data_IF_662561205180
#
_entry.id   IF_662561205180
#
_cell.length_a   1.000
_cell.length_b   1.000
_cell.length_c   1.000
_cell.angle_alpha   90.00
_cell.angle_beta   90.00
_cell.angle_gamma   90.00
#
_symmetry.space_group_name_H-M   'P 1'
#
loop_
_entity.id
_entity.type
_entity.pdbx_description
1 polymer ?
#
# COMPACT_ATOMS: atom_id res chain seq x y z
N UNK A 1 13.02 61.58 -22.84
CA UNK A 1 11.51 60.72 -21.73
C UNK A 1 12.86 59.40 -21.08
N UNK A 2 12.21 59.66 -19.75
CA UNK A 2 13.16 59.09 -18.61
C UNK A 2 12.82 58.16 -18.68
N UNK A 3 13.92 57.04 -18.86
CA UNK A 3 13.48 55.77 -18.34
C UNK A 3 14.71 55.37 -16.90
N UNK A 4 13.68 55.28 -15.79
CA UNK A 4 14.07 54.86 -14.60
C UNK A 4 14.86 53.59 -14.31
N UNK A 5 16.33 53.60 -14.56
CA UNK A 5 16.55 52.13 -13.93
C UNK A 5 16.47 51.99 -12.12
N UNK A 6 16.24 51.04 -12.19
CA UNK A 6 15.49 50.22 -10.69
C UNK A 6 16.84 49.41 -10.34
N UNK A 7 17.56 49.87 -9.29
CA UNK A 7 18.43 48.63 -9.01
C UNK A 7 17.89 48.04 -7.61
N UNK A 8 17.80 46.46 -7.84
CA UNK A 8 17.27 45.75 -6.62
C UNK A 8 18.30 45.17 -6.38
N UNK A 9 18.66 45.05 -5.06
CA UNK A 9 20.03 44.74 -4.28
C UNK A 9 18.79 43.19 -3.51
N UNK A 10 19.39 41.82 -4.27
CA UNK A 10 19.19 41.02 -3.28
C UNK A 10 19.64 40.91 -2.23
N UNK A 11 19.13 40.87 -1.30
CA UNK A 11 19.74 40.84 0.33
C UNK A 11 19.28 39.21 0.71
N UNK A 12 20.41 38.73 0.12
CA UNK A 12 20.77 37.20 1.07
C UNK A 12 20.87 37.32 2.89
N UNK A 13 19.22 37.19 3.20
CA UNK A 13 19.34 36.69 4.76
C UNK A 13 19.29 34.92 5.11
N UNK A 14 20.15 34.91 5.55
CA UNK A 14 20.73 33.56 6.22
C UNK A 14 20.02 33.34 7.03
N UNK A 15 18.95 32.83 6.98
CA UNK A 15 18.35 32.17 8.18
C UNK A 15 18.72 31.09 9.15
N UNK A 16 19.14 31.16 9.94
CA UNK A 16 20.05 30.12 10.80
C UNK A 16 18.37 29.55 11.59
N UNK A 17 18.13 28.34 11.15
CA UNK A 17 17.18 27.59 11.77
C UNK A 17 17.38 27.24 13.23
N UNK A 18 17.28 28.24 14.59
CA UNK A 18 17.20 27.63 15.48
C UNK A 18 15.95 26.78 15.66
N UNK A 19 16.17 25.57 16.23
CA UNK A 19 14.59 24.66 16.73
C UNK A 19 14.35 25.38 17.71
N UNK A 20 12.95 25.93 17.14
CA UNK A 20 11.83 26.51 17.69
C UNK A 20 10.74 25.20 18.12
N UNK A 21 10.39 25.38 19.37
CA UNK A 21 9.36 24.21 19.75
C UNK A 21 8.35 24.87 19.70
N UNK A 22 7.61 24.60 18.65
CA UNK A 22 6.38 24.82 18.59
C UNK A 22 5.08 23.93 19.30
N UNK A 23 4.76 24.28 20.52
CA UNK A 23 4.02 23.54 21.27
C UNK A 23 2.32 23.58 20.21
N UNK A 24 2.45 22.37 19.87
CA UNK A 24 0.63 22.33 19.42
C UNK A 24 -0.31 21.81 20.27
N UNK A 25 -0.64 22.34 21.27
CA UNK A 25 -2.07 22.19 22.17
C UNK A 25 -2.71 21.10 21.32
N UNK A 26 -2.48 19.99 20.91
CA UNK A 26 -3.22 18.45 20.62
C UNK A 26 -3.52 17.71 21.31
N UNK A 27 -5.03 18.21 21.69
CA UNK A 27 -5.97 17.25 22.50
C UNK A 27 -6.81 16.03 21.85
N UNK A 28 -6.72 14.82 22.78
CA UNK A 28 -7.07 13.34 22.16
C UNK A 28 -7.96 12.88 22.90
N UNK A 29 -9.29 11.79 22.79
CA UNK A 29 -10.01 11.25 23.67
C UNK A 29 -9.30 10.04 23.79
N UNK A 30 -8.54 9.68 23.06
CA UNK A 30 -7.72 8.36 23.35
C UNK A 30 -6.09 8.46 22.44
N UNK A 31 -5.48 7.89 22.97
CA UNK A 31 -3.86 7.25 22.48
C UNK A 31 -3.96 6.34 21.29
N UNK A 32 -3.81 6.35 20.35
CA UNK A 32 -3.73 5.81 19.06
C UNK A 32 -5.15 4.72 18.82
N UNK A 33 -6.55 5.17 18.39
CA UNK A 33 -7.75 4.76 18.12
C UNK A 33 -7.27 3.62 16.64
N UNK A 34 -8.22 2.88 17.15
CA UNK A 34 -8.80 2.19 15.61
C UNK A 34 -9.07 3.46 14.66
N UNK A 35 -8.17 3.13 13.25
CA UNK A 35 -8.36 4.23 12.56
C UNK A 35 -8.30 3.62 10.69
N UNK A 36 -8.80 2.45 10.60
CA UNK A 36 -8.40 1.67 9.27
C UNK A 36 -10.07 1.16 8.89
N UNK A 37 -9.80 1.24 7.90
CA UNK A 37 -11.21 0.50 6.85
C UNK A 37 -11.32 -0.88 7.03
N UNK A 38 -10.84 -1.59 7.93
CA UNK A 38 -10.95 -2.86 8.11
C UNK A 38 -12.64 -3.29 8.82
N UNK A 39 -13.14 -4.01 8.95
CA UNK A 39 -14.35 -4.26 10.16
C UNK A 39 -14.13 -4.04 11.67
N UNK A 40 -14.50 -3.64 12.19
CA UNK A 40 -14.31 -3.80 13.68
C UNK A 40 -14.48 -5.23 14.42
N UNK A 41 -15.53 -5.99 13.39
CA UNK A 41 -15.37 -7.44 14.07
C UNK A 41 -14.59 -8.25 13.96
N UNK A 42 -13.86 -8.32 12.42
CA UNK A 42 -12.73 -8.47 12.36
C UNK A 42 -11.27 -8.48 13.42
N UNK A 43 -11.26 -9.81 13.73
CA UNK A 43 -10.23 -10.16 14.88
C UNK A 43 -8.76 -10.02 14.73
N UNK A 44 -8.73 -10.26 13.87
CA UNK A 44 -7.36 -10.57 12.85
C UNK A 44 -7.49 -11.68 12.70
N UNK A 45 -6.53 -12.51 11.98
CA UNK A 45 -5.97 -13.72 11.50
C UNK A 45 -4.84 -14.40 11.63
N UNK A 46 -4.94 -16.06 12.01
CA UNK A 46 -3.10 -16.55 12.43
C UNK A 46 -2.39 -16.48 11.02
N UNK A 47 -2.71 -15.50 9.70
CA UNK A 47 -1.96 -15.82 8.77
C UNK A 47 -1.06 -13.97 8.91
N UNK A 48 -0.76 -13.56 10.50
CA UNK A 48 -0.23 -12.23 10.75
C UNK A 48 -1.14 -10.99 9.84
N UNK A 49 -2.26 -11.10 9.98
CA UNK A 49 -3.27 -9.93 9.67
C UNK A 49 -3.76 -9.63 10.83
N UNK A 50 -3.53 -8.01 11.36
CA UNK A 50 -3.95 -7.40 12.54
C UNK A 50 -5.67 -7.19 12.83
N UNK A 51 -6.24 -7.08 13.98
CA UNK A 51 -7.85 -6.92 13.86
C UNK A 51 -7.88 -5.48 12.98
N UNK A 52 -9.15 -4.86 12.66
CA UNK A 52 -9.68 -3.88 12.19
C UNK A 52 -9.88 -3.17 12.75
N UNK A 53 -9.70 -3.09 13.96
CA UNK A 53 -9.69 -2.27 15.07
C UNK A 53 -8.41 -1.81 15.60
N UNK A 54 -7.42 -2.34 14.59
CA UNK A 54 -5.44 -1.57 15.28
C UNK A 54 -5.46 -0.26 15.01
N UNK A 55 -4.54 0.44 15.25
CA UNK A 55 -4.43 2.12 14.98
C UNK A 55 -3.10 1.60 14.14
N UNK A 56 -3.12 2.32 12.86
CA UNK A 56 -2.18 2.08 11.99
C UNK A 56 -1.73 3.62 12.10
N UNK A 57 -0.06 3.68 11.88
CA UNK A 57 0.26 5.36 11.06
C UNK A 57 -0.27 5.79 9.67
N UNK A 58 -0.13 6.70 9.79
CA UNK A 58 -0.99 7.31 8.52
C UNK A 58 0.00 8.56 8.00
N UNK A 59 1.50 7.81 8.49
CA UNK A 59 2.19 8.45 7.75
C UNK A 59 2.38 8.61 6.42
N UNK A 60 2.58 9.70 5.31
CA UNK A 60 2.04 9.39 3.68
C UNK A 60 3.16 8.20 3.17
N UNK A 61 2.42 7.21 2.57
CA UNK A 61 3.66 6.26 1.80
C UNK A 61 4.48 6.47 0.68
N UNK A 62 4.51 7.73 0.46
CA UNK A 62 5.22 8.19 -0.52
C UNK A 62 6.53 8.82 0.03
N UNK A 63 6.80 8.76 1.25
CA UNK A 63 8.04 9.18 2.56
C UNK A 63 8.69 7.71 2.18
N UNK A 64 8.29 6.64 1.72
CA UNK A 64 9.16 5.36 1.53
C UNK A 64 9.76 5.57 0.28
N UNK A 65 9.42 6.15 -0.50
CA UNK A 65 10.21 6.60 -1.85
C UNK A 65 10.99 7.15 -2.25
N UNK A 66 11.84 7.32 -3.46
CA UNK A 66 13.13 8.11 -3.15
C UNK A 66 12.74 9.27 -3.67
N UNK A 67 13.42 10.49 -2.97
CA UNK A 67 13.12 11.84 -2.90
C UNK A 67 12.85 12.42 -4.23
N UNK A 68 11.99 13.49 -4.00
CA UNK A 68 11.34 13.69 -5.28
C UNK A 68 10.82 12.70 -6.20
N UNK A 69 10.30 11.80 -6.07
CA UNK A 69 9.28 11.05 -6.45
C UNK A 69 8.61 11.57 -7.21
N UNK A 70 7.89 11.05 -8.30
CA UNK A 70 6.40 11.61 -9.02
C UNK A 70 5.76 10.14 -9.42
N UNK A 71 6.28 8.81 -8.45
CA UNK A 71 5.37 7.51 -8.59
C UNK A 71 4.18 7.88 -7.87
N UNK A 72 3.08 7.03 -9.02
CA UNK A 72 1.49 7.02 -8.20
C UNK A 72 1.64 5.38 -7.69
N UNK A 73 1.41 5.66 -6.23
CA UNK A 73 1.30 4.69 -5.63
C UNK A 73 -0.38 4.18 -5.45
N UNK A 74 -0.36 2.92 -6.15
CA UNK A 74 -1.98 2.21 -6.67
C UNK A 74 -2.03 0.83 -5.53
N UNK A 75 -3.07 0.81 -4.94
CA UNK A 75 -3.62 -0.26 -4.09
C UNK A 75 -4.07 -1.79 -4.72
N UNK A 76 -3.86 -2.84 -4.67
CA UNK A 76 -3.96 -3.73 -5.45
C UNK A 76 -5.61 -3.90 -4.69
N UNK A 77 -6.59 -4.21 -5.07
CA UNK A 77 -7.64 -4.17 -4.63
C UNK A 77 -8.72 -5.22 -5.03
N UNK A 78 -9.21 -5.93 -4.27
CA UNK A 78 -10.05 -7.21 -4.47
C UNK A 78 -11.23 -6.93 -3.94
N UNK A 79 -12.45 -6.53 -5.09
CA UNK A 79 -13.70 -6.48 -4.28
C UNK A 79 -14.45 -7.98 -4.30
N UNK A 80 -13.67 -8.88 -3.50
CA UNK A 80 -14.37 -10.09 -3.20
C UNK A 80 -15.07 -10.96 -2.88
N UNK A 81 -15.39 -9.63 -1.39
CA UNK A 81 -15.87 -10.11 -0.08
C UNK A 81 -17.34 -10.12 -0.59
N UNK A 82 -18.41 -10.88 -1.15
CA UNK A 82 -19.64 -10.99 -1.27
C UNK A 82 -20.44 -11.62 -0.47
N UNK A 83 -21.54 -12.50 -0.45
CA UNK A 83 -22.78 -12.86 -0.10
C UNK A 83 -22.22 -14.38 0.26
N UNK A 84 -20.95 -14.70 -0.82
CA UNK A 84 -20.65 -16.19 -0.68
C UNK A 84 -19.37 -16.30 0.44
N UNK A 85 -20.01 -17.10 1.16
CA UNK A 85 -18.69 -17.46 2.58
C UNK A 85 -17.52 -18.00 1.72
N UNK A 86 -15.85 -17.03 2.13
CA UNK A 86 -14.86 -17.32 1.70
C UNK A 86 -13.71 -18.18 3.14
N UNK A 87 -12.80 -18.18 2.70
CA UNK A 87 -11.47 -18.63 3.60
C UNK A 87 -11.88 -18.37 4.93
N UNK A 88 -11.80 -16.65 5.03
CA UNK A 88 -12.30 -15.67 6.04
C UNK A 88 -13.05 -14.59 5.85
N UNK A 89 -14.35 -14.42 6.99
CA UNK A 89 -14.77 -13.57 7.47
C UNK A 89 -14.05 -12.22 7.30
N UNK A 90 -14.41 -11.64 7.10
CA UNK A 90 -13.52 -10.03 6.96
C UNK A 90 -14.66 -8.93 7.47
N UNK A 91 -16.01 -8.83 8.34
CA UNK A 91 -17.12 -8.69 8.66
C UNK A 91 -17.45 -7.65 7.79
N UNK A 92 -17.49 -7.80 6.32
CA UNK A 92 -18.01 -6.37 5.46
C UNK A 92 -18.14 -7.16 3.89
N UNK A 93 -18.90 -6.15 3.21
CA UNK A 93 -19.37 -6.57 2.28
C UNK A 93 -18.60 -5.55 1.05
N UNK A 94 -17.99 -6.13 -0.15
CA UNK A 94 -17.46 -5.38 -1.56
C UNK A 94 -18.51 -4.48 -1.70
N UNK A 95 -19.80 -4.91 -2.13
CA UNK A 95 -20.90 -3.83 -2.71
C UNK A 95 -21.36 -3.41 -1.57
N UNK A 96 -20.89 -3.21 -0.77
CA UNK A 96 -21.53 -1.79 0.20
C UNK A 96 -20.93 -0.75 -0.21
N UNK A 97 -21.81 0.38 -0.62
CA UNK A 97 -21.06 1.52 -0.65
C UNK A 97 -20.43 2.43 1.01
N UNK A 98 -21.04 1.84 1.82
CA UNK A 98 -20.31 2.59 2.97
C UNK A 98 -19.10 1.90 3.03
N UNK A 99 -18.95 0.97 3.03
CA UNK A 99 -17.79 0.14 3.03
C UNK A 99 -16.45 0.44 2.30
N UNK A 100 -17.37 0.85 0.98
CA UNK A 100 -15.98 1.57 -0.31
C UNK A 100 -15.37 2.96 -0.01
N UNK A 101 -16.60 3.00 0.62
CA UNK A 101 -16.63 5.12 1.00
C UNK A 101 -15.09 4.71 2.17
N UNK A 102 -15.49 3.93 2.63
CA UNK A 102 -14.33 4.19 4.45
C UNK A 102 -12.94 3.68 3.69
N UNK A 103 -13.02 2.32 2.71
CA UNK A 103 -12.29 2.05 2.05
C UNK A 103 -11.43 3.03 1.15
N UNK A 104 -12.02 3.88 0.17
CA UNK A 104 -11.07 5.25 -0.24
C UNK A 104 -10.68 6.48 0.36
N UNK A 105 -11.40 6.48 1.72
CA UNK A 105 -11.05 7.20 2.82
C UNK A 105 -10.18 7.22 3.45
N UNK A 106 -9.84 6.02 3.92
CA UNK A 106 -8.17 4.95 4.65
C UNK A 106 -7.19 5.39 3.67
N UNK A 107 -7.57 4.46 2.42
CA UNK A 107 -6.67 4.94 1.05
C UNK A 107 -5.81 6.31 1.05
N UNK A 108 -6.63 7.00 1.09
CA UNK A 108 -6.07 8.67 0.77
C UNK A 108 -5.23 9.31 2.00
N UNK A 109 -5.96 8.19 3.37
CA UNK A 109 -5.21 8.77 4.39
C UNK A 109 -3.93 8.57 4.71
N UNK A 110 -3.75 8.10 3.99
CA UNK A 110 -2.26 6.98 4.17
C UNK A 110 -1.44 7.25 2.72
N UNK A 111 -1.83 7.96 1.50
CA UNK A 111 -0.78 8.57 0.40
C UNK A 111 -1.28 7.69 -0.89
N UNK A 112 -2.52 6.74 -0.57
CA UNK A 112 -2.48 5.72 -2.20
C UNK A 112 -3.69 6.84 -3.12
N UNK A 113 -3.20 6.78 -4.08
CA UNK A 113 -3.21 7.60 -5.26
C UNK A 113 -4.17 6.99 -6.58
N UNK A 114 -4.69 5.49 -5.95
CA UNK A 114 -5.92 4.11 -6.79
C UNK A 114 -5.80 3.46 -6.59
N UNK A 115 -6.25 2.42 -7.28
CA UNK A 115 -6.37 0.98 -7.14
C UNK A 115 -6.19 0.71 -8.24
N UNK A 116 -5.59 -0.93 -8.72
CA UNK A 116 -5.94 -1.57 -9.82
C UNK A 116 -7.02 -2.39 -9.27
N UNK A 117 -7.64 -2.53 -10.20
CA UNK A 117 -9.27 -3.33 -9.69
C UNK A 117 -9.09 -5.07 -10.60
N UNK A 118 -9.00 -6.06 -8.99
CA UNK A 118 -8.83 -7.41 -9.83
C UNK A 118 -10.19 -7.77 -9.78
N UNK A 119 -10.14 -8.37 -11.39
CA UNK A 119 -11.26 -8.62 -12.37
C UNK A 119 -11.46 -9.69 -12.70
N UNK A 120 -13.04 -10.27 -12.62
CA UNK A 120 -13.13 -11.62 -12.82
C UNK A 120 -14.49 -11.71 -14.16
N UNK A 121 -14.59 -11.06 -15.10
CA UNK A 121 -15.28 -10.47 -15.98
C UNK A 121 -16.81 -10.46 -15.67
N UNK A 122 -17.55 -9.61 -16.84
CA UNK A 122 -18.96 -9.33 -16.74
C UNK A 122 -20.09 -10.37 -15.86
N UNK A 123 -20.62 -9.85 -15.54
CA UNK A 123 -21.71 -10.67 -14.51
C UNK A 123 -21.44 -11.34 -13.39
N UNK A 124 -19.97 -11.08 -13.15
CA UNK A 124 -19.20 -11.66 -11.53
C UNK A 124 -19.96 -10.88 -10.53
N UNK A 125 -19.72 -11.04 -9.18
CA UNK A 125 -19.74 -10.68 -8.19
C UNK A 125 -19.07 -9.51 -8.11
N UNK A 126 -17.62 -9.98 -8.26
CA UNK A 126 -16.50 -9.02 -8.11
C UNK A 126 -16.85 -7.45 -9.57
N UNK A 127 -17.07 -7.85 -10.28
CA UNK A 127 -18.15 -6.50 -11.24
C UNK A 127 -19.18 -5.79 -10.51
N UNK A 128 -20.01 -6.25 -10.24
CA UNK A 128 -20.90 -5.93 -9.53
C UNK A 128 -20.66 -5.06 -8.47
N UNK A 129 -19.74 -5.50 -7.57
CA UNK A 129 -18.97 -5.04 -6.15
C UNK A 129 -18.07 -3.64 -6.50
N UNK A 130 -17.20 -3.83 -8.21
CA UNK A 130 -16.49 -2.71 -8.66
C UNK A 130 -18.19 -1.37 -8.80
N UNK A 131 -18.60 -1.56 -9.28
CA UNK A 131 -19.74 -0.77 -9.98
C UNK A 131 -20.64 -0.08 -8.66
N UNK A 132 -20.76 -0.80 -8.01
CA UNK A 132 -21.28 -0.33 -6.71
C UNK A 132 -19.75 0.62 -5.69
N UNK A 133 -18.92 0.78 -5.58
CA UNK A 133 -17.46 1.30 -5.40
C UNK A 133 -17.36 2.24 -6.13
N UNK A 134 -17.06 2.56 -7.91
CA UNK A 134 -17.14 3.67 -8.05
C UNK A 134 -17.95 5.13 -7.83
N UNK A 135 -19.12 4.98 -7.48
CA UNK A 135 -19.71 6.64 -7.00
C UNK A 135 -19.23 6.76 -5.90
N UNK A 136 -18.35 5.87 -4.70
CA UNK A 136 -17.48 6.67 -4.00
C UNK A 136 -16.41 6.81 -4.28
N UNK A 137 -15.83 5.95 -5.28
CA UNK A 137 -14.27 6.65 -5.51
C UNK A 137 -14.44 7.57 -5.89
N UNK A 138 -16.01 8.20 -6.60
CA UNK A 138 -15.89 9.60 -7.27
C UNK A 138 -15.74 10.71 -6.76
N UNK A 139 -16.18 10.34 -5.07
CA UNK A 139 -15.70 11.13 -4.14
C UNK A 139 -14.32 11.88 -3.83
N UNK A 140 -13.20 11.57 -4.17
CA UNK A 140 -11.66 11.56 -4.23
C UNK A 140 -11.12 11.74 -5.64
N UNK A 141 -11.57 12.80 -6.05
CA UNK A 141 -10.89 13.37 -7.77
C UNK A 141 -9.31 12.73 -7.77
N UNK A 142 -8.43 13.15 -6.94
CA UNK A 142 -7.09 12.12 -6.82
C UNK A 142 -6.98 11.51 -7.25
N UNK A 143 -7.79 10.17 -6.87
CA UNK A 143 -7.75 8.87 -6.87
C UNK A 143 -8.25 8.17 -8.38
N UNK A 144 -7.35 7.49 -8.98
CA UNK A 144 -7.53 6.79 -10.35
C UNK A 144 -8.05 5.34 -10.41
N UNK A 145 -8.28 4.86 -10.97
CA UNK A 145 -8.56 3.13 -11.47
C UNK A 145 -8.27 2.41 -12.59
N UNK A 146 -7.35 1.17 -12.47
CA UNK A 146 -7.29 0.40 -13.49
C UNK A 146 -8.23 -0.98 -13.48
N UNK A 147 -7.87 -1.71 -14.56
CA UNK A 147 -8.69 -2.93 -14.59
C UNK A 147 -7.46 -4.02 -14.75
N UNK A 148 -7.24 -5.09 -14.12
CA UNK A 148 -6.54 -6.13 -14.00
C UNK A 148 -7.38 -7.18 -13.87
N UNK A 149 -7.65 -8.25 -15.16
CA UNK A 149 -8.13 -9.19 -15.83
C UNK A 149 -7.04 -10.33 -14.72
N UNK A 150 -8.32 -11.23 -14.60
CA UNK A 150 -7.34 -12.16 -13.26
C UNK A 150 -7.85 -13.54 -14.44
N UNK A 151 -6.88 -14.33 -13.81
CA UNK A 151 -6.70 -15.83 -14.41
C UNK A 151 -8.94 -16.29 -14.50
N UNK A 152 -9.29 -16.20 -13.60
CA UNK A 152 -10.31 -16.81 -13.12
C UNK A 152 -11.22 -16.25 -14.08
N UNK A 153 -11.30 -15.28 -14.81
CA UNK A 153 -12.09 -14.25 -15.92
C UNK A 153 -12.26 -15.49 -16.96
N UNK A 154 -11.03 -16.15 -16.82
CA UNK A 154 -10.51 -16.54 -18.42
C UNK A 154 -10.83 -18.30 -18.14
N UNK A 155 -10.49 -18.46 -16.84
CA UNK A 155 -10.98 -19.78 -16.49
C UNK A 155 -12.13 -20.57 -16.14
N UNK A 156 -13.08 -19.72 -15.25
CA UNK A 156 -14.26 -20.33 -14.99
C UNK A 156 -14.92 -19.17 -15.01
N UNK A 157 -15.09 -18.22 -15.81
CA UNK A 157 -16.01 -16.83 -16.34
C UNK A 157 -16.05 -16.44 -18.01
N UNK A 158 -15.06 -17.45 -18.56
CA UNK A 158 -15.19 -17.01 -19.94
C UNK A 158 -16.03 -16.85 -20.92
N UNK A 159 -16.15 -16.32 -21.95
CA UNK A 159 -17.49 -16.08 -22.88
C UNK A 159 -17.73 -17.79 -23.30
N UNK A 160 -18.78 -17.84 -23.74
CA UNK A 160 -19.50 -19.13 -24.13
C UNK A 160 -18.65 -19.39 -25.23
N UNK A 161 -17.98 -20.56 -25.32
CA UNK A 161 -17.78 -21.25 -26.72
C UNK A 161 -16.42 -20.47 -27.04
N UNK A 162 -15.44 -19.60 -26.49
CA UNK A 162 -14.90 -18.63 -26.92
C UNK A 162 -13.32 -19.74 -26.36
N UNK A 163 -12.76 -18.99 -27.04
CA UNK A 163 -10.91 -19.50 -26.83
C UNK A 163 -10.42 -18.25 -25.70
N UNK A 164 -9.34 -18.37 -25.45
CA UNK A 164 -8.68 -17.63 -24.96
C UNK A 164 -8.70 -15.80 -25.43
N UNK A 165 -8.51 -15.87 -26.04
CA UNK A 165 -8.42 -14.51 -27.25
C UNK A 165 -9.66 -14.37 -27.31
N UNK A 166 -10.63 -14.75 -27.91
CA UNK A 166 -12.19 -14.71 -28.01
C UNK A 166 -12.58 -13.80 -26.66
N UNK A 167 -12.00 -14.47 -25.39
CA UNK A 167 -12.51 -14.19 -23.96
C UNK A 167 -12.41 -13.00 -23.59
N UNK A 168 -10.70 -12.59 -23.97
CA UNK A 168 -9.83 -11.39 -23.79
C UNK A 168 -10.69 -10.11 -24.67
N UNK A 169 -10.71 -10.29 -25.94
CA UNK A 169 -11.76 -9.36 -26.57
C UNK A 169 -13.39 -8.85 -26.23
N UNK A 170 -13.74 -10.37 -25.58
CA UNK A 170 -15.00 -10.06 -25.00
C UNK A 170 -14.94 -9.27 -23.79
N UNK A 171 -13.82 -9.53 -23.15
CA UNK A 171 -13.60 -8.77 -21.53
C UNK A 171 -13.34 -7.04 -21.83
N UNK A 172 -12.63 -7.04 -22.93
CA UNK A 172 -11.97 -5.52 -23.84
C UNK A 172 -13.32 -4.58 -24.11
N UNK A 173 -14.21 -5.29 -24.78
CA UNK A 173 -15.20 -4.87 -25.48
C UNK A 173 -16.35 -4.43 -23.97
N UNK A 174 -16.33 -5.22 -23.36
CA UNK A 174 -17.46 -4.66 -21.79
C UNK A 174 -16.31 -2.91 -21.18
N UNK A 175 -15.30 -3.61 -20.47
CA UNK A 175 -14.44 -2.63 -19.85
C UNK A 175 -14.17 -1.45 -20.51
N UNK A 176 -14.29 -1.21 -21.93
CA UNK A 176 -13.85 -0.43 -22.92
C UNK A 176 -15.31 0.66 -22.62
N UNK A 177 -16.25 0.10 -23.14
CA UNK A 177 -17.64 0.62 -23.02
C UNK A 177 -18.19 1.31 -21.47
N UNK A 178 -17.77 0.56 -20.16
CA UNK A 178 -18.17 0.71 -18.77
C UNK A 178 -17.12 1.48 -18.01
N UNK A 179 -16.21 1.22 -18.23
CA UNK A 179 -15.25 1.66 -17.57
C UNK A 179 -14.09 3.13 -17.97
N UNK A 180 -13.74 2.93 -19.20
CA UNK A 180 -12.95 3.75 -20.12
C UNK A 180 -13.66 5.62 -20.09
N UNK A 181 -14.92 5.39 -20.04
CA UNK A 181 -15.67 6.74 -20.06
C UNK A 181 -15.19 7.23 -18.53
N UNK A 182 -14.96 6.81 -17.82
CA UNK A 182 -14.41 7.51 -16.35
C UNK A 182 -13.18 8.26 -16.75
N UNK A 183 -13.23 9.62 -16.11
CA UNK A 183 -12.14 11.05 -16.10
C UNK A 183 -11.19 10.04 -14.51
N UNK A 184 -11.56 9.26 -13.93
CA UNK A 184 -10.90 8.61 -12.90
C UNK A 184 -10.12 7.08 -13.54
N UNK A 185 -10.60 6.96 -15.06
CA UNK A 185 -9.92 5.50 -15.27
C UNK A 185 -8.35 5.71 -16.03
N UNK A 186 -7.31 5.08 -15.16
CA UNK A 186 -5.99 5.21 -15.10
C UNK A 186 -5.53 5.03 -16.60
N UNK A 187 -4.94 6.20 -17.13
CA UNK A 187 -4.19 6.41 -18.15
C UNK A 187 -2.57 6.50 -18.36
N UNK A 188 -1.99 6.28 -19.30
CA UNK A 188 -0.33 6.34 -19.60
C UNK A 188 -0.30 6.78 -20.53
N UNK A 189 0.17 8.44 -21.15
CA UNK A 189 0.67 8.99 -22.23
C UNK A 189 -1.06 9.04 -23.12
N UNK A 190 -2.32 9.29 -22.48
CA UNK A 190 -3.35 9.13 -23.00
C UNK A 190 -4.31 8.26 -22.89
N UNK A 191 -3.11 6.45 -23.20
CA UNK A 191 -3.41 5.27 -23.29
C UNK A 191 -4.53 4.77 -22.23
N UNK A 192 -5.45 4.24 -22.18
CA UNK A 192 -6.17 3.22 -20.85
C UNK A 192 -4.89 1.88 -20.49
N UNK A 193 -4.76 2.48 -19.61
CA UNK A 193 -4.19 0.70 -18.64
C UNK A 193 -4.85 -0.17 -18.80
N UNK A 194 -4.55 -1.52 -18.91
CA UNK A 194 -5.37 -2.61 -18.32
C UNK A 194 -3.88 -3.91 -18.21
N UNK A 195 -4.19 -4.20 -16.90
CA UNK A 195 -3.23 -5.35 -16.70
C UNK A 195 -3.98 -6.68 -16.89
N UNK A 196 -3.03 -7.86 -16.72
CA UNK A 196 -3.47 -9.41 -16.73
C UNK A 196 -2.98 -10.06 -14.98
N UNK A 197 -3.45 -10.94 -14.22
CA UNK A 197 -2.99 -11.58 -13.50
C UNK A 197 -3.47 -13.13 -13.77
N UNK A 198 -1.76 -13.83 -13.81
CA UNK A 198 -2.07 -15.37 -13.83
C UNK A 198 -2.59 -16.07 -15.53
N UNK A 199 -2.92 -15.05 -16.67
CA UNK A 199 -3.43 -15.40 -18.21
C UNK A 199 -2.58 -16.65 -18.59
N UNK A 200 -1.39 -16.79 -18.23
CA UNK A 200 -0.39 -17.57 -18.96
C UNK A 200 -1.05 -19.35 -18.35
N UNK A 201 -1.66 -19.20 -17.00
CA UNK A 201 -2.36 -20.42 -16.86
C UNK A 201 -3.44 -20.66 -17.75
N UNK A 202 -4.02 -19.86 -18.43
CA UNK A 202 -5.46 -20.04 -18.95
C UNK A 202 -5.06 -20.72 -20.82
N UNK A 203 -3.75 -20.40 -20.94
CA UNK A 203 -3.16 -20.62 -22.19
C UNK A 203 -2.66 -19.60 -23.20
N UNK A 204 -2.59 -19.86 -24.55
CA UNK A 204 -1.53 -18.78 -25.08
C UNK A 204 -3.04 -18.07 -26.13
N UNK A 205 -2.88 -16.55 -25.68
CA UNK A 205 -3.37 -16.08 -26.57
C UNK A 205 -2.75 -15.16 -27.91
N UNK A 206 -3.43 -14.85 -28.94
CA UNK A 206 -3.17 -14.14 -30.18
C UNK A 206 -3.07 -12.64 -29.94
N UNK A 207 -1.80 -11.97 -29.23
CA UNK A 207 -1.83 -10.67 -29.36
C UNK A 207 -1.68 -9.84 -30.28
N UNK A 208 -1.33 -10.44 -31.27
CA UNK A 208 -2.05 -9.84 -32.85
C UNK A 208 -3.25 -9.32 -33.19
N UNK A 209 -3.85 -9.86 -33.04
CA UNK A 209 -5.10 -10.00 -32.83
C UNK A 209 -5.81 -9.01 -31.87
N UNK A 210 -5.45 -9.46 -30.73
CA UNK A 210 -5.73 -8.31 -29.47
C UNK A 210 -5.69 -7.33 -30.40
N UNK A 211 -4.09 -6.91 -30.53
CA UNK A 211 -4.03 -5.78 -30.90
C UNK A 211 -4.50 -4.46 -32.03
N UNK A 212 -4.96 -5.62 -32.57
CA UNK A 212 -5.27 -5.18 -34.05
C UNK A 212 -6.98 -4.51 -33.72
N UNK A 213 -7.37 -5.21 -33.05
CA UNK A 213 -9.02 -5.14 -32.14
C UNK A 213 -8.81 -3.68 -31.67
N UNK A 214 -8.18 -3.56 -30.60
CA UNK A 214 -7.78 -2.59 -29.43
C UNK A 214 -6.50 -2.22 -29.21
N UNK A 215 -5.87 -1.26 -30.33
CA UNK A 215 -4.62 -0.93 -30.45
C UNK A 215 -4.74 0.24 -29.70
N UNK A 216 -5.17 0.89 -29.15
CA UNK A 216 -5.36 2.39 -28.07
C UNK A 216 -4.63 2.15 -26.53
N UNK A 217 -5.02 0.72 -26.07
CA UNK A 217 -4.71 0.16 -24.93
C UNK A 217 -3.09 0.19 -24.51
N UNK A 218 -3.01 0.02 -23.34
CA UNK A 218 -1.28 -0.45 -22.94
C UNK A 218 -2.17 -1.49 -21.92
N UNK A 219 -1.16 -2.49 -22.30
CA UNK A 219 -1.12 -3.49 -21.40
C UNK A 219 0.36 -3.91 -20.63
N UNK A 220 -0.05 -3.95 -19.69
CA UNK A 220 0.94 -4.16 -18.33
C UNK A 220 0.73 -5.93 -18.11
N UNK A 221 2.02 -6.27 -17.77
CA UNK A 221 1.85 -7.82 -17.55
C UNK A 221 2.24 -8.29 -16.69
N UNK A 222 2.03 -9.80 -16.19
CA UNK A 222 2.30 -10.16 -14.80
C UNK A 222 4.35 -10.36 -15.26
N UNK A 223 5.11 -10.15 -14.05
CA UNK A 223 6.54 -10.26 -14.31
C UNK A 223 7.31 -10.01 -15.24
N UNK A 224 9.11 -10.39 -14.78
CA UNK A 224 9.98 -9.48 -15.80
C UNK A 224 9.34 -10.30 -17.65
N UNK A 225 9.01 -11.89 -17.60
CA UNK A 225 8.44 -12.04 -19.42
C UNK A 225 7.39 -11.33 -19.78
N UNK A 226 6.41 -10.53 -18.90
CA UNK A 226 5.76 -9.89 -19.48
C UNK A 226 6.33 -8.51 -20.17
N UNK A 227 7.40 -8.29 -20.11
CA UNK A 227 8.29 -7.36 -21.15
C UNK A 227 8.13 -7.71 -22.87
N UNK A 228 8.65 -8.93 -22.69
CA UNK A 228 9.15 -9.94 -24.30
C UNK A 228 7.58 -9.99 -24.50
N UNK A 229 6.35 -10.44 -24.16
CA UNK A 229 5.32 -10.61 -24.75
C UNK A 229 4.92 -9.40 -26.30
N UNK A 230 4.44 -10.00 -27.06
CA UNK A 230 4.19 -9.06 -28.17
C UNK A 230 3.14 -8.12 -27.87
N UNK A 231 3.11 -7.21 -28.15
CA UNK A 231 2.94 -5.80 -27.59
C UNK A 231 2.26 -5.50 -26.51
N UNK A 232 2.95 -5.71 -25.71
CA UNK A 232 3.26 -5.74 -24.19
C UNK A 232 3.82 -4.16 -24.09
N UNK A 233 3.47 -3.64 -23.24
CA UNK A 233 3.49 -1.82 -23.24
C UNK A 233 4.39 -1.83 -21.35
N UNK A 234 4.74 -3.17 -20.65
CA UNK A 234 5.29 -3.00 -19.57
C UNK A 234 5.26 -4.20 -18.99
N UNK A 235 5.51 -4.04 -17.50
CA UNK A 235 5.01 -5.57 -16.97
C UNK A 235 5.11 -4.69 -15.38
N UNK A 236 4.62 -6.07 -14.33
CA UNK A 236 4.55 -5.83 -12.35
C UNK A 236 5.35 -6.48 -12.18
N UNK A 237 6.32 -6.07 -10.73
CA UNK A 237 6.32 -7.22 -10.05
C UNK A 237 5.16 -7.66 -9.13
N UNK A 238 5.62 -8.85 -9.23
CA UNK A 238 4.53 -9.74 -7.68
C UNK A 238 5.35 -10.29 -6.42
N UNK A 239 4.66 -10.27 -5.27
CA UNK A 239 5.69 -11.31 -4.45
C UNK A 239 5.89 -12.55 -4.49
N UNK A 240 7.01 -13.08 -4.24
CA UNK A 240 7.90 -14.18 -4.86
C UNK A 240 7.87 -15.39 -3.43
N UNK A 241 6.61 -15.46 -2.74
CA UNK A 241 6.80 -16.64 -1.41
C UNK A 241 6.98 -17.58 -1.76
N UNK A 242 7.78 -18.66 -0.45
CA UNK A 242 8.40 -19.54 -0.51
C UNK A 242 7.65 -20.70 0.62
N UNK A 243 7.39 -22.27 -0.33
CA UNK A 243 6.94 -22.88 0.46
C UNK A 243 7.04 -23.87 1.86
N UNK A 244 6.32 -23.47 2.68
CA UNK A 244 6.15 -23.65 3.87
C UNK A 244 7.70 -25.36 4.06
N UNK A 245 7.51 -25.88 3.04
CA UNK A 245 7.89 -26.94 3.40
C UNK A 245 9.54 -27.75 2.19
N UNK A 246 9.52 -26.27 1.92
CA UNK A 246 10.65 -26.23 0.67
C UNK A 246 12.25 -25.82 1.68
N UNK A 247 13.23 -26.15 2.17
CA UNK A 247 14.47 -25.48 2.88
C UNK A 247 14.50 -23.96 1.91
N UNK A 248 14.32 -23.46 1.97
CA UNK A 248 14.92 -22.14 1.31
C UNK A 248 16.90 -22.28 1.98
N UNK A 249 18.16 -22.21 0.65
CA UNK A 249 19.18 -21.98 1.44
C UNK A 249 19.95 -21.08 2.32
N UNK A 250 20.12 -21.63 3.08
CA UNK A 250 20.70 -20.35 3.97
C UNK A 250 21.16 -18.98 3.31
N UNK A 251 20.68 -17.78 2.95
CA UNK A 251 21.22 -16.77 2.15
C UNK A 251 20.19 -16.40 1.16
N UNK A 252 19.58 -17.36 0.33
CA UNK A 252 18.95 -17.21 -0.60
C UNK A 252 17.24 -16.79 0.24
N UNK A 253 16.82 -15.76 -0.62
CA UNK A 253 15.33 -14.89 -0.22
C UNK A 253 14.73 -15.40 -1.45
N UNK A 254 14.24 -16.30 -1.50
CA UNK A 254 13.47 -16.49 -3.34
C UNK A 254 12.94 -14.94 -3.45
N UNK A 255 12.18 -14.56 -2.68
CA UNK A 255 11.62 -13.43 -3.01
C UNK A 255 12.38 -12.27 -3.92
N UNK A 256 13.37 -12.06 -2.87
CA UNK A 256 14.79 -10.69 -2.97
C UNK A 256 15.31 -10.83 -4.46
N UNK A 257 15.38 -12.37 -4.65
CA UNK A 257 16.23 -12.58 -5.90
C UNK A 257 15.16 -12.23 -7.31
N UNK A 258 13.84 -12.39 -7.06
CA UNK A 258 13.33 -12.65 -7.70
C UNK A 258 12.60 -11.34 -8.42
N UNK A 259 12.41 -10.43 -7.13
CA UNK A 259 12.54 -8.67 -6.98
C UNK A 259 13.20 -7.94 -7.93
N UNK A 260 14.88 -8.23 -7.38
CA UNK A 260 15.77 -7.72 -7.85
C UNK A 260 15.70 -7.94 -9.60
N UNK A 261 15.86 -9.26 -9.67
CA UNK A 261 15.92 -9.77 -11.57
C UNK A 261 15.04 -8.60 -12.15
N UNK A 262 13.81 -8.63 -11.52
CA UNK A 262 12.82 -7.92 -12.41
C UNK A 262 13.17 -6.87 -12.57
N UNK A 263 13.33 -5.92 -11.29
CA UNK A 263 13.75 -4.38 -11.41
C UNK A 263 15.59 -4.35 -12.16
N UNK A 264 15.97 -5.16 -11.95
CA UNK A 264 17.61 -5.37 -13.14
C UNK A 264 17.13 -4.93 -15.05
N UNK A 265 15.73 -6.46 -15.15
CA UNK A 265 15.18 -6.10 -16.49
C UNK A 265 14.62 -5.13 -16.84
N UNK A 266 13.67 -4.34 -15.92
CA UNK A 266 12.84 -3.17 -16.24
C UNK A 266 13.66 -2.00 -16.35
N UNK A 267 15.44 -2.25 -15.77
CA UNK A 267 15.94 -0.69 -15.92
C UNK A 267 16.44 -1.03 -17.30
N UNK A 268 16.33 -2.42 -18.20
CA UNK A 268 17.36 -2.13 -19.49
C UNK A 268 16.07 -1.95 -20.54
N UNK A 269 14.94 -1.95 -20.59
CA UNK A 269 13.80 -1.73 -21.26
C UNK A 269 14.55 -0.27 -22.35
N UNK A 270 13.40 -0.28 -23.38
CA UNK A 270 13.68 0.34 -24.29
C UNK A 270 12.74 1.65 -23.31
N UNK A 271 13.00 3.23 -23.81
CA UNK A 271 11.88 4.48 -23.72
C UNK A 271 10.79 3.89 -23.75
N UNK A 272 9.26 4.08 -22.87
CA UNK A 272 7.98 3.83 -23.32
C UNK A 272 7.80 2.37 -22.52
N UNK A 273 8.28 1.67 -22.40
CA UNK A 273 7.86 0.56 -21.53
C UNK A 273 7.40 0.75 -19.80
N UNK A 274 6.50 0.66 -19.57
CA UNK A 274 6.15 1.14 -18.32
C UNK A 274 6.61 -0.14 -17.47
N UNK A 275 7.31 0.48 -16.51
CA UNK A 275 7.68 -0.34 -14.78
C UNK A 275 6.45 -0.46 -13.69
N UNK A 276 6.09 -1.00 -13.47
CA UNK A 276 4.99 -0.94 -12.43
C UNK A 276 5.90 -1.79 -11.46
N UNK A 277 6.40 -1.06 -10.61
CA UNK A 277 6.88 -1.84 -9.33
C UNK A 277 5.72 -2.10 -8.28
N UNK A 278 6.44 -3.22 -6.94
CA UNK A 278 5.77 -3.73 -6.21
C UNK A 278 6.21 -3.61 -4.92
N UNK A 279 5.53 -3.23 -3.80
CA UNK A 279 5.39 -3.74 -2.53
C UNK A 279 4.96 -4.21 -1.70
N UNK A 280 4.80 -4.52 -0.73
CA UNK A 280 4.21 -6.26 0.07
C UNK A 280 4.84 -6.21 1.50
N UNK A 281 3.84 -6.70 2.48
CA UNK A 281 4.19 -6.43 3.67
C UNK A 281 4.79 -7.75 4.31
N UNK A 282 4.25 -8.69 3.57
CA UNK A 282 4.73 -10.30 3.64
C UNK A 282 2.99 -11.11 3.28
N UNK A 283 3.02 -12.50 3.45
CA UNK A 283 2.18 -13.35 2.61
C UNK A 283 1.92 -14.83 3.47
N UNK A 284 0.90 -14.98 3.46
CA UNK A 284 0.85 -16.45 4.50
C UNK A 284 -0.75 -16.63 3.93
N UNK A 285 -0.94 -17.80 2.43
CA UNK A 285 -1.69 -18.18 2.06
C UNK A 285 -2.24 -19.94 2.86
N UNK A 286 -2.02 -19.85 4.25
CA UNK A 286 -2.79 -21.04 4.88
C UNK A 286 -4.11 -20.74 4.91
N UNK A 287 -5.01 -19.38 4.55
CA UNK A 287 -6.24 -19.39 4.40
C UNK A 287 -6.80 -19.06 3.46
N UNK A 288 -5.84 -19.56 2.21
CA UNK A 288 -6.88 -19.70 1.18
C UNK A 288 -6.80 -21.04 0.71
N UNK A 289 -8.10 -21.05 -0.10
CA UNK A 289 -8.27 -22.73 -0.94
C UNK A 289 -7.27 -23.45 -1.57
N UNK A 290 -6.33 -22.08 -2.59
CA UNK A 290 -5.44 -22.81 -3.30
C UNK A 290 -3.74 -23.09 -2.64
N UNK A 291 -3.67 -22.07 -1.34
CA UNK A 291 -2.76 -22.40 -0.53
C UNK A 291 -2.72 -24.14 0.22
N UNK A 292 -3.58 -24.54 0.63
CA UNK A 292 -3.89 -25.64 1.34
C UNK A 292 -3.25 -26.83 1.08
N UNK A 293 -2.90 -27.00 -0.12
CA UNK A 293 -2.25 -28.37 -0.47
C UNK A 293 -0.56 -27.92 0.03
N UNK A 294 0.09 -26.67 -0.13
CA UNK A 294 1.46 -26.48 -0.40
C UNK A 294 1.43 -25.03 0.26
N UNK A 295 1.43 -24.42 1.57
CA UNK A 295 1.49 -22.71 1.35
C UNK A 295 2.69 -22.63 1.70
N UNK A 296 2.69 -21.34 1.28
CA UNK A 296 3.72 -20.20 0.80
C UNK A 296 3.80 -19.17 2.14
N UNK A 297 4.81 -19.17 2.60
CA UNK A 297 5.41 -18.30 3.61
C UNK A 297 6.44 -17.10 2.81
N UNK A 298 6.13 -15.73 3.31
CA UNK A 298 6.84 -14.54 2.95
C UNK A 298 6.86 -13.89 4.39
N UNK A 299 8.05 -13.87 5.59
CA UNK A 299 7.58 -13.47 6.87
C UNK A 299 7.81 -12.20 6.64
N UNK A 300 6.54 -11.41 7.57
CA UNK A 300 6.58 -9.88 7.60
C UNK A 300 8.11 -9.10 8.36
N UNK A 301 8.44 -9.94 9.25
CA UNK A 301 9.83 -8.99 9.62
C UNK A 301 9.97 -8.28 10.37
N UNK A 302 8.79 -7.99 11.25
CA UNK A 302 8.23 -6.75 11.62
C UNK A 302 8.46 -5.61 10.91
N UNK A 303 7.63 -5.84 10.09
CA UNK A 303 7.46 -4.42 8.99
C UNK A 303 9.09 -4.40 8.17
N UNK A 304 10.19 -5.56 8.57
CA UNK A 304 11.05 -5.03 7.69
C UNK A 304 11.00 -5.33 6.27
N UNK A 305 10.14 -6.50 5.85
CA UNK A 305 9.76 -7.40 4.51
C UNK A 305 9.18 -5.43 3.49
N UNK A 306 8.48 -5.33 3.89
CA UNK A 306 7.69 -3.77 3.86
C UNK A 306 8.54 -2.88 3.12
N UNK A 307 9.70 -2.41 4.13
CA UNK A 307 10.72 -1.72 4.13
C UNK A 307 11.49 -1.77 3.08
N UNK A 308 12.00 -2.77 2.78
CA UNK A 308 12.82 -3.97 2.02
C UNK A 308 12.71 -3.42 0.85
N UNK A 309 11.07 -3.76 0.47
CA UNK A 309 10.77 -4.01 -0.48
C UNK A 309 11.08 -2.49 -1.36
N UNK A 310 10.66 -1.04 -0.73
CA UNK A 310 10.71 0.08 -1.15
C UNK A 310 11.84 0.32 -1.02
N UNK A 311 13.25 -0.36 -0.48
CA UNK A 311 14.83 -0.41 -0.60
C UNK A 311 15.17 -0.44 -1.79
N UNK A 312 14.66 -1.95 -2.70
CA UNK A 312 14.70 -2.53 -4.39
C UNK A 312 14.70 -1.42 -5.10
N UNK A 313 13.58 -0.63 -4.74
CA UNK A 313 13.26 0.73 -5.56
C UNK A 313 14.27 1.92 -5.69
N UNK A 314 13.89 1.97 -4.42
CA UNK A 314 14.85 3.77 -3.97
C UNK A 314 16.53 3.07 -4.86
N UNK A 315 16.99 1.99 -4.75
CA UNK A 315 18.51 1.56 -5.07
C UNK A 315 18.55 2.10 -6.64
N UNK A 316 17.21 2.14 -7.13
CA UNK A 316 17.63 1.82 -8.98
C UNK A 316 16.50 2.82 -9.64
N UNK A 317 15.45 3.96 -8.65
CA UNK A 317 15.12 4.45 -9.37
C UNK A 317 15.19 6.41 -8.69
N UNK A 318 15.00 7.51 -9.03
CA UNK A 318 15.30 8.54 -8.49
C UNK A 318 14.79 9.77 -8.99
N UNK A 319 14.82 10.91 -8.98
CA UNK A 319 14.53 12.07 -9.18
C UNK A 319 14.70 12.31 -11.30
N UNK A 320 16.18 11.82 -11.71
CA UNK A 320 16.27 11.40 -12.81
C UNK A 320 15.64 10.16 -14.18
N UNK A 321 15.47 9.27 -13.24
CA UNK A 321 14.43 8.25 -13.38
C UNK A 321 13.18 7.37 -13.13
N UNK A 322 12.49 8.38 -13.06
CA UNK A 322 11.31 8.41 -12.44
C UNK A 322 10.65 6.90 -12.56
N UNK A 323 10.25 6.14 -11.14
CA UNK A 323 9.06 4.71 -11.72
C UNK A 323 7.59 5.60 -11.73
N UNK A 324 7.00 5.50 -12.91
CA UNK A 324 5.63 5.54 -13.09
C UNK A 324 4.80 4.56 -12.01
N UNK A 325 4.78 3.70 -11.38
CA UNK A 325 3.61 3.45 -10.39
C UNK A 325 4.11 2.22 -9.61
N UNK A 326 3.66 2.05 -8.39
CA UNK A 326 4.38 1.04 -7.43
C UNK A 326 2.68 0.71 -7.19
N UNK A 327 2.50 -0.71 -7.10
CA UNK A 327 1.13 -1.48 -6.73
C UNK A 327 1.63 -1.95 -5.28
N UNK A 328 0.67 -1.42 -4.68
CA UNK A 328 1.44 -2.18 -3.10
C UNK A 328 -0.03 -3.40 -2.87
N UNK A 329 0.07 -4.48 -2.94
CA UNK A 329 0.23 -6.02 -2.59
C UNK A 329 -0.17 -6.58 -1.35
N UNK A 330 -1.38 -6.46 -0.79
CA UNK A 330 -2.62 -6.05 -1.63
C UNK A 330 -2.70 -5.28 -0.63
N UNK A 331 -4.39 -4.99 -0.99
CA UNK A 331 -5.34 -4.20 -0.09
C UNK A 331 -5.57 -5.06 0.69
N UNK A 332 -6.63 -5.89 0.52
CA UNK A 332 -7.68 -6.57 0.97
C UNK A 332 -7.65 -8.36 0.79
N UNK A 333 -6.74 -8.99 0.44
CA UNK A 333 -6.29 -10.38 0.40
C UNK A 333 -6.04 -10.65 1.86
N UNK A 334 -7.28 -11.24 2.42
CA UNK A 334 -7.27 -11.61 3.89
C UNK A 334 -6.73 -12.85 3.75
N UNK A 335 -6.90 -13.80 2.64
CA UNK A 335 -6.97 -14.73 2.63
C UNK A 335 -5.19 -15.52 2.19
N UNK A 336 -4.91 -14.63 1.79
CA UNK A 336 -3.14 -14.62 1.47
C UNK A 336 -2.25 -14.16 2.59
N UNK A 337 -3.05 -13.28 3.88
CA UNK A 337 -2.05 -12.72 4.23
C UNK A 337 -1.46 -11.62 3.77
N UNK A 338 -1.99 -10.86 2.58
CA UNK A 338 -1.32 -9.66 2.21
C UNK A 338 -1.67 -8.40 2.18
N UNK A 339 -3.10 -8.47 2.96
CA UNK A 339 -4.00 -7.48 3.23
C UNK A 339 -2.96 -6.60 3.90
N UNK A 340 -3.18 -5.05 3.70
CA UNK A 340 -2.55 -3.84 3.89
C UNK A 340 -3.92 -3.13 5.03
N UNK A 341 -4.95 -3.29 4.80
CA UNK A 341 -6.08 -2.81 5.11
C UNK A 341 -6.00 -2.49 6.65
N UNK A 342 -5.79 -3.44 7.52
CA UNK A 342 -5.91 -3.60 9.21
C UNK A 342 -4.31 -2.74 9.27
N UNK A 343 -3.48 -2.82 8.17
CA UNK A 343 -2.37 -2.30 8.54
C UNK A 343 -0.96 -3.41 9.01
N UNK A 344 0.08 -3.16 9.06
CA UNK A 344 1.15 -4.08 9.37
C UNK A 344 1.39 -4.20 10.60
N UNK A 345 1.67 -5.37 11.61
CA UNK A 345 2.29 -5.67 12.65
C UNK A 345 3.30 -5.01 12.80
N UNK A 346 3.41 -4.42 14.11
CA UNK A 346 4.74 -3.83 14.67
C UNK A 346 5.23 -4.57 16.22
N UNK A 347 6.40 -4.98 16.17
CA UNK A 347 7.26 -5.88 16.73
C UNK A 347 7.68 -4.92 17.82
N UNK A 348 7.69 -3.51 17.90
CA UNK A 348 8.27 -2.39 18.58
C UNK A 348 7.76 -2.46 19.92
N UNK A 349 8.73 -2.71 21.18
CA UNK A 349 7.66 -2.93 22.32
C UNK A 349 8.68 -1.41 22.94
N UNK A 350 8.37 -0.69 24.34
CA UNK A 350 8.79 0.62 24.57
C UNK A 350 8.80 0.36 26.24
N UNK A 351 10.70 0.56 26.63
CA UNK A 351 10.43 0.83 27.96
C UNK A 351 10.64 1.81 28.01
N UNK A 352 10.21 2.88 29.00
CA UNK A 352 10.28 4.12 29.55
C UNK A 352 10.38 4.51 30.84
N UNK A 353 11.23 4.97 31.32
CA UNK A 353 10.90 5.07 32.81
C UNK A 353 11.58 6.54 32.98
N UNK A 354 11.04 7.11 34.11
CA UNK A 354 11.23 8.57 34.30
C UNK A 354 12.82 8.98 35.18
N UNK A 355 13.45 9.93 35.00
CA UNK A 355 14.92 9.93 35.19
C UNK A 355 14.57 11.67 35.50
N UNK A 356 14.76 11.89 36.51
CA UNK A 356 14.69 13.21 36.84
C UNK A 356 13.70 14.56 36.10
N UNK A 357 13.84 14.91 35.30
CA UNK A 357 12.88 16.19 34.78
C UNK A 357 12.68 15.16 32.89
N UNK A 358 13.33 14.36 33.33
CA UNK A 358 13.55 13.61 31.95
C UNK A 358 12.66 12.04 31.92
N UNK A 359 12.24 11.39 30.72
CA UNK A 359 11.65 10.22 30.64
C UNK A 359 12.80 9.82 29.64
N UNK A 360 13.91 8.37 30.36
CA UNK A 360 14.60 7.45 29.32
C UNK A 360 13.76 6.30 28.65
N UNK A 361 14.44 6.77 27.51
CA UNK A 361 13.14 5.50 25.94
C UNK A 361 14.10 4.60 25.62
N UNK A 362 14.01 3.20 25.39
CA UNK A 362 13.84 2.47 24.58
C UNK A 362 13.34 1.89 24.10
N UNK A 363 13.19 1.45 22.22
CA UNK A 363 12.49 1.21 22.02
C UNK A 363 12.98 -0.49 21.38
N UNK A 364 12.42 -1.34 20.60
CA UNK A 364 12.79 -2.55 19.76
C UNK A 364 12.27 -1.77 18.48
N UNK A 365 13.11 -2.21 17.51
CA UNK A 365 12.99 -2.49 15.96
C UNK A 365 12.96 -0.21 15.69
N UNK A 366 13.59 0.19 16.00
CA UNK A 366 13.62 1.51 15.92
C UNK A 366 13.29 1.64 14.14
N UNK A 367 14.05 0.92 13.40
CA UNK A 367 13.79 1.10 12.19
C UNK A 367 12.49 0.87 11.15
N UNK A 368 11.10 0.25 12.24
CA UNK A 368 10.29 0.38 11.86
C UNK A 368 9.20 2.03 12.04
N UNK A 369 10.02 2.51 13.11
CA UNK A 369 9.11 3.69 13.76
C UNK A 369 9.61 4.63 13.09
N UNK A 370 8.52 5.70 12.69
CA UNK A 370 8.91 7.18 12.22
C UNK A 370 9.35 8.01 13.04
N UNK A 371 8.53 8.26 14.02
CA UNK A 371 8.68 8.95 15.37
C UNK A 371 8.32 8.51 16.66
N UNK A 372 8.52 9.64 17.60
CA UNK A 372 7.77 9.22 19.25
C UNK A 372 6.95 10.04 19.24
N UNK A 373 5.73 10.23 20.03
CA UNK A 373 4.93 11.16 20.57
C UNK A 373 4.74 10.67 21.99
N UNK A 374 5.04 11.93 22.52
CA UNK A 374 5.19 12.10 24.03
C UNK A 374 3.61 12.40 24.34
N UNK A 375 2.85 11.75 25.04
CA UNK A 375 1.34 12.41 25.53
C UNK A 375 1.18 12.20 26.99
N UNK A 376 0.61 13.65 27.89
CA UNK A 376 0.31 13.47 28.91
C UNK A 376 -1.14 13.48 29.32
N UNK A 377 -2.01 12.71 30.22
CA UNK A 377 -2.70 12.18 30.37
C UNK A 377 -3.49 13.53 31.15
N UNK A 378 -4.33 14.20 30.83
CA UNK A 378 -5.23 15.42 31.42
C UNK A 378 -6.35 14.87 32.06
N UNK A 379 -7.19 13.51 32.22
CA UNK A 379 -8.06 13.08 32.65
C UNK A 379 -8.51 11.14 32.08
N UNK A 380 -9.59 10.82 32.55
CA UNK A 380 -9.99 9.57 32.67
C UNK A 380 -10.05 9.20 30.59
N UNK A 381 -10.84 10.14 29.42
CA UNK A 381 -10.48 10.20 28.44
C UNK A 381 -10.03 11.62 27.57
N UNK A 382 -9.24 12.18 27.85
CA UNK A 382 -8.20 12.95 27.71
C UNK A 382 -6.85 13.40 27.54
N UNK A 383 -5.87 13.62 26.25
CA UNK A 383 -4.64 13.61 26.22
C UNK A 383 -4.03 14.82 26.39
N UNK A 384 -3.28 15.29 26.34
CA UNK A 384 -2.36 15.96 25.35
C UNK A 384 -0.94 15.59 24.97
N UNK A 385 -0.60 16.19 23.53
CA UNK A 385 0.42 15.82 22.90
C UNK A 385 1.23 16.82 23.52
N UNK A 386 2.40 16.11 23.51
CA UNK A 386 3.47 17.32 24.45
C UNK A 386 4.56 17.48 23.54
N UNK A 387 5.33 16.69 23.06
CA UNK A 387 5.76 16.78 22.02
C UNK A 387 6.28 15.43 20.83
N UNK A 388 7.12 15.85 19.57
CA UNK A 388 6.97 14.76 19.02
C UNK A 388 8.99 15.05 18.64
N UNK A 389 9.42 13.47 18.97
CA UNK A 389 10.66 13.16 18.80
C UNK A 389 11.46 11.88 17.93
N UNK A 390 12.43 12.37 17.36
CA UNK A 390 13.45 11.41 16.70
C UNK A 390 12.99 9.53 17.02
N UNK A 391 12.79 8.82 16.10
CA UNK A 391 12.87 7.55 16.42
C UNK A 391 13.64 6.83 17.64
N UNK A 392 15.27 7.60 17.42
CA UNK A 392 15.85 6.82 18.27
C UNK A 392 16.46 7.66 19.43
N UNK A 393 15.29 8.87 20.17
CA UNK A 393 15.29 9.19 21.22
C UNK A 393 15.64 8.69 22.35
N UNK A 394 16.53 8.62 22.79
CA UNK A 394 17.23 7.90 24.33
C UNK A 394 16.69 8.48 25.46
N UNK A 395 16.30 9.90 25.38
CA UNK A 395 15.73 10.43 26.48
C UNK A 395 14.90 12.18 25.86
N UNK A 396 13.75 11.67 26.69
CA UNK A 396 12.29 13.07 26.93
C UNK A 396 12.78 13.68 27.75
N UNK A 397 12.85 15.11 27.42
CA UNK A 397 12.51 16.29 28.58
C UNK A 397 10.85 16.42 28.68
N UNK A 398 11.07 16.53 29.86
CA UNK A 398 9.05 16.64 30.39
C UNK A 398 8.90 18.37 30.77
N UNK A 399 7.58 18.41 29.94
CA UNK A 399 7.76 20.15 29.93
C UNK A 399 7.35 20.15 31.51
N UNK A 400 8.13 20.95 32.29
CA UNK A 400 8.03 21.66 33.69
C UNK A 400 8.31 20.09 34.39
N UNK A 401 8.64 20.71 35.50
CA UNK A 401 8.97 18.88 36.28
C UNK A 401 7.29 18.85 37.17
N UNK A 402 6.48 18.55 36.31
CA UNK A 402 5.39 17.88 36.63
C UNK A 402 4.90 16.99 36.81
N UNK A 403 4.45 16.55 38.27
CA UNK A 403 3.62 15.37 38.37
C UNK A 403 2.62 14.86 37.88
N UNK A 404 2.73 13.91 37.27
CA UNK A 404 1.55 13.36 36.16
C UNK A 404 1.87 12.22 35.23
N UNK A 405 0.64 11.38 34.49
CA UNK A 405 1.42 9.91 33.99
C UNK A 405 1.42 10.56 32.32
N UNK A 406 2.18 9.96 31.86
CA UNK A 406 2.64 10.44 30.74
C UNK A 406 2.58 8.86 29.73
N UNK A 407 2.25 8.85 28.51
CA UNK A 407 2.58 7.51 27.37
C UNK A 407 3.52 8.31 26.30
N UNK A 408 4.40 7.23 26.12
CA UNK A 408 4.86 7.61 24.48
C UNK A 408 4.00 7.03 23.71
N UNK A 409 3.71 7.37 22.42
CA UNK A 409 3.31 6.56 21.49
C UNK A 409 4.44 6.49 20.08
N UNK A 410 4.95 5.28 20.42
CA UNK A 410 5.71 4.72 18.71
C UNK A 410 4.85 5.01 17.35
N UNK A 411 5.19 6.09 16.53
CA UNK A 411 4.05 5.69 15.21
C UNK A 411 5.07 5.46 14.01
N UNK A 412 4.10 4.19 13.62
CA UNK A 412 4.78 3.16 13.01
C UNK A 412 5.32 3.90 11.45
N UNK A 413 6.47 3.68 10.69
CA UNK A 413 6.34 3.92 9.20
C UNK A 413 5.55 3.44 8.35
N UNK A 414 4.70 4.23 7.52
CA UNK A 414 3.81 4.02 6.94
C UNK A 414 2.93 2.71 6.97
N UNK A 415 2.00 2.29 6.80
CA UNK A 415 1.47 0.60 7.34
C UNK A 415 1.25 0.46 8.58
N UNK A 416 2.50 0.72 9.03
CA UNK A 416 2.88 -0.17 10.32
C UNK A 416 2.03 0.65 11.41
N UNK A 417 1.60 -0.43 12.53
CA UNK A 417 0.89 0.02 13.80
C UNK A 417 1.74 0.82 14.82
N UNK A 418 0.72 2.02 14.98
CA UNK A 418 1.21 2.50 16.25
C UNK A 418 1.06 1.69 17.92
N UNK A 419 2.07 1.35 18.23
CA UNK A 419 2.38 1.31 19.81
C UNK A 419 2.32 2.33 20.90
N UNK A 420 1.91 1.96 21.63
CA UNK A 420 1.60 2.41 23.19
C UNK A 420 2.43 2.54 24.04
N UNK A 421 2.94 2.79 24.80
CA UNK A 421 3.81 2.57 26.09
C UNK A 421 2.72 2.35 27.18
N UNK A 422 3.43 1.69 28.35
CA UNK A 422 2.85 1.75 30.20
C UNK A 422 2.92 3.01 30.07
N UNK A 423 1.86 3.11 31.10
CA UNK A 423 2.07 4.66 31.74
C UNK A 423 3.30 4.87 32.75
N UNK A 424 3.34 6.07 32.51
CA UNK A 424 4.39 6.40 32.62
C UNK A 424 4.49 7.56 34.13
N UNK A 425 4.59 7.03 35.23
CA UNK A 425 4.13 7.83 36.48
C UNK A 425 5.27 8.78 36.87
N UNK A 426 5.02 10.15 36.57
CA UNK A 426 6.48 10.84 37.38
C UNK A 426 5.90 11.63 38.59
N UNK A 427 6.52 11.77 39.40
CA UNK A 427 5.75 11.90 40.99
C UNK A 427 6.95 13.68 41.52
#
# INVERSE_FOLDING_TARGET
>A
MRALRRNVAAVLGALALSAGHGYCEERVATIAPANTSGSRDFKGSSNGLLAGTSSVSKIDVHTLLYPGSTTRVLAHYLPWWGPDPRGVNVGYRSDDPRQAYRTFADMQSRGIDGVIVDWYGQGHFVDTAWQASMPELAKFPGMTFSIMIDSGSFRFNACHGCDLTETILNNLAYISREYFTSTQYMRYDGHPVVSEFGMDAAGKADWARIHAAYPDIYWIHTLAPGFDLPYSKGAYVWAQPSSWTAPQPAGTRHDLLYRERFYNIARNQPPGMITVGGVWSGFDDTKASWGAAAPRLLSPACGRTWLDTFKSINERYSVRQQLPFVQLITWNDYEEGSALETGIASCTEIDAQPLGSSVTVRITHPDTVDHLELYEQLGASSFRLVGRYPSDATSIALPETRAGTYFIKAVGKPFIQNVVSAAIVVR
#
